data_IF_850832468895
#
_entry.id   IF_850832468895
#
_cell.length_a   1.000
_cell.length_b   1.000
_cell.length_c   1.000
_cell.angle_alpha   90.00
_cell.angle_beta   90.00
_cell.angle_gamma   90.00
#
_symmetry.space_group_name_H-M   'P 1'
#
loop_
_entity.id
_entity.type
_entity.pdbx_description
1 polymer ?
#
# COMPACT_ATOMS: atom_id res chain seq x y z
N UNK A 1 -20.10 -3.01 20.69
CA UNK A 1 -19.62 -3.52 19.70
C UNK A 1 -21.28 -3.68 19.42
N UNK A 2 -21.68 -3.23 17.71
CA UNK A 2 -22.54 -3.80 16.99
C UNK A 2 -22.34 -5.10 16.77
N UNK A 3 -23.46 -5.95 16.69
CA UNK A 3 -23.59 -7.62 16.56
C UNK A 3 -22.69 -7.16 14.95
N UNK A 4 -21.32 -8.60 15.01
CA UNK A 4 -20.77 -9.36 13.87
C UNK A 4 -20.84 -10.79 13.51
N UNK A 5 -20.95 -11.54 12.54
CA UNK A 5 -21.26 -12.50 12.09
C UNK A 5 -20.64 -13.06 10.88
N UNK A 6 -19.49 -13.48 10.47
CA UNK A 6 -18.82 -13.42 9.42
C UNK A 6 -19.25 -15.26 8.68
N UNK A 7 -19.75 -16.17 9.38
CA UNK A 7 -20.48 -17.48 9.09
C UNK A 7 -18.89 -18.38 8.84
N UNK A 8 -18.25 -17.83 9.30
CA UNK A 8 -16.79 -18.23 9.52
C UNK A 8 -16.65 -20.51 9.82
N UNK A 9 -17.53 -20.67 10.89
CA UNK A 9 -17.96 -21.54 11.51
C UNK A 9 -19.23 -22.69 9.97
N UNK A 10 -20.05 -21.77 9.52
CA UNK A 10 -20.93 -22.51 8.47
C UNK A 10 -20.30 -22.35 7.17
N UNK A 11 -19.02 -21.88 7.04
CA UNK A 11 -17.81 -22.06 5.55
C UNK A 11 -17.46 -23.81 5.92
N UNK A 12 -16.84 -24.10 6.70
CA UNK A 12 -16.33 -25.11 7.38
C UNK A 12 -17.38 -26.09 7.27
N UNK A 13 -18.86 -25.85 8.08
CA UNK A 13 -19.74 -27.23 7.87
C UNK A 13 -20.13 -27.31 6.45
N UNK A 14 -20.24 -26.17 5.42
CA UNK A 14 -20.58 -26.40 4.26
C UNK A 14 -19.76 -27.70 3.48
N UNK A 15 -18.64 -27.00 3.60
CA UNK A 15 -17.24 -28.29 3.44
C UNK A 15 -17.36 -28.85 3.43
N UNK A 16 -17.62 -29.22 4.57
CA UNK A 16 -17.73 -30.65 5.41
C UNK A 16 -18.77 -31.58 4.33
N UNK A 17 -19.80 -31.01 4.24
CA UNK A 17 -21.47 -31.59 4.03
C UNK A 17 -21.05 -32.09 2.07
N UNK A 18 -20.35 -30.80 2.14
CA UNK A 18 -20.04 -31.14 0.00
C UNK A 18 -19.24 -32.09 0.14
N UNK A 19 -18.34 -32.81 1.13
CA UNK A 19 -17.74 -34.00 0.58
C UNK A 19 -18.79 -35.33 0.73
N UNK A 20 -19.77 -35.14 1.30
CA UNK A 20 -20.72 -36.21 1.22
C UNK A 20 -21.40 -36.25 -0.04
N UNK A 21 -21.56 -35.11 -0.39
CA UNK A 21 -22.55 -34.70 -1.86
C UNK A 21 -22.24 -35.68 -2.78
N UNK A 22 -23.19 -36.09 -3.63
CA UNK A 22 -23.30 -37.03 -4.91
C UNK A 22 -23.15 -38.48 -4.82
N UNK A 23 -22.44 -39.25 -3.53
CA UNK A 23 -22.51 -40.86 -3.38
C UNK A 23 -24.29 -41.17 -4.31
N UNK A 24 -23.88 -42.26 -4.60
CA UNK A 24 -25.14 -42.76 -5.78
C UNK A 24 -25.24 -43.96 -5.11
N UNK A 25 -26.48 -44.88 -4.70
CA UNK A 25 -26.42 -46.55 -4.36
C UNK A 25 -27.06 -47.21 -5.51
N UNK A 26 -27.16 -48.12 -6.33
CA UNK A 26 -27.62 -49.52 -6.92
C UNK A 26 -29.01 -50.03 -6.38
N UNK A 27 -30.15 -49.60 -7.08
CA UNK A 27 -31.54 -50.07 -6.17
C UNK A 27 -31.88 -51.00 -7.14
N UNK A 28 -31.38 -51.88 -8.26
CA UNK A 28 -31.61 -53.16 -8.76
C UNK A 28 -31.92 -52.55 -10.63
N UNK A 29 -32.55 -53.49 -11.23
CA UNK A 29 -32.42 -53.54 -12.49
C UNK A 29 -34.15 -52.68 -12.84
N UNK A 30 -34.07 -51.85 -13.79
CA UNK A 30 -35.33 -51.21 -14.30
C UNK A 30 -36.08 -52.66 -14.42
N UNK A 31 -37.44 -52.28 -13.96
CA UNK A 31 -38.55 -53.60 -15.08
C UNK A 31 -38.55 -53.66 -16.78
N UNK A 32 -38.11 -52.48 -17.12
CA UNK A 32 -38.22 -52.55 -18.74
C UNK A 32 -37.04 -52.39 -19.31
N UNK A 33 -35.93 -52.40 -18.71
CA UNK A 33 -34.69 -52.67 -19.58
C UNK A 33 -33.47 -53.57 -18.75
N UNK A 34 -32.70 -54.19 -19.27
CA UNK A 34 -31.54 -54.29 -18.21
C UNK A 34 -30.58 -53.26 -18.01
N UNK A 35 -30.75 -52.11 -17.85
CA UNK A 35 -29.99 -51.18 -17.07
C UNK A 35 -30.33 -50.99 -15.87
N UNK A 36 -29.35 -50.86 -14.96
CA UNK A 36 -28.96 -50.84 -13.63
C UNK A 36 -29.74 -49.38 -12.99
N UNK A 37 -30.48 -49.25 -12.03
CA UNK A 37 -30.85 -48.11 -11.74
C UNK A 37 -30.35 -47.75 -10.49
N UNK A 38 -29.47 -46.19 -10.42
CA UNK A 38 -29.14 -45.43 -9.03
C UNK A 38 -29.70 -44.63 -8.53
N UNK A 39 -29.79 -44.41 -7.15
CA UNK A 39 -30.48 -43.14 -7.13
C UNK A 39 -29.35 -42.66 -6.16
N UNK A 40 -29.32 -41.32 -6.01
CA UNK A 40 -28.37 -39.79 -5.50
C UNK A 40 -28.76 -40.22 -3.95
N UNK A 41 -27.48 -40.27 -3.12
CA UNK A 41 -28.33 -40.68 -1.65
C UNK A 41 -28.05 -38.63 -0.98
N UNK A 42 -29.42 -38.41 -0.44
CA UNK A 42 -29.61 -36.51 0.09
C UNK A 42 -28.87 -36.78 1.34
N UNK A 43 -27.88 -35.63 1.31
CA UNK A 43 -27.28 -35.25 2.13
C UNK A 43 -28.37 -34.15 3.12
N UNK A 44 -28.07 -34.06 4.68
CA UNK A 44 -28.70 -33.09 5.35
C UNK A 44 -27.90 -32.75 6.62
N UNK A 45 -27.88 -31.39 7.18
CA UNK A 45 -27.60 -31.13 8.55
C UNK A 45 -28.82 -30.96 9.43
N UNK A 46 -28.34 -32.06 10.23
CA UNK A 46 -29.40 -31.94 11.36
C UNK A 46 -29.16 -32.95 12.46
N UNK A 47 -29.04 -32.55 13.71
CA UNK A 47 -28.94 -33.70 14.81
C UNK A 47 -30.13 -34.61 14.80
N UNK A 48 -29.53 -36.10 15.51
CA UNK A 48 -29.89 -36.84 15.60
C UNK A 48 -31.70 -36.98 16.03
N UNK A 49 -31.59 -36.44 17.15
CA UNK A 49 -32.98 -36.43 17.97
C UNK A 49 -34.13 -35.47 17.13
N UNK A 50 -33.80 -34.70 16.32
CA UNK A 50 -34.66 -34.13 15.05
C UNK A 50 -35.13 -34.27 13.98
N UNK A 51 -33.91 -35.87 13.46
CA UNK A 51 -34.18 -36.29 12.76
C UNK A 51 -34.91 -37.74 12.81
N UNK A 52 -34.67 -38.40 14.12
CA UNK A 52 -35.71 -39.59 14.75
C UNK A 52 -36.71 -39.05 14.69
N UNK A 53 -37.39 -37.97 15.25
CA UNK A 53 -38.68 -37.12 15.56
C UNK A 53 -39.47 -36.84 14.95
N UNK A 54 -38.51 -36.51 13.44
CA UNK A 54 -38.85 -35.99 11.85
C UNK A 54 -39.58 -37.73 11.04
N UNK A 55 -38.75 -38.75 11.85
CA UNK A 55 -39.13 -40.12 11.10
C UNK A 55 -40.34 -40.38 11.85
N UNK A 56 -40.09 -40.55 12.93
CA UNK A 56 -41.38 -41.07 13.78
C UNK A 56 -42.84 -40.03 13.67
N UNK A 57 -42.91 -38.77 13.31
CA UNK A 57 -44.05 -38.05 12.88
C UNK A 57 -44.60 -38.79 11.45
N UNK A 58 -43.39 -39.39 10.48
CA UNK A 58 -44.33 -39.81 9.40
C UNK A 58 -44.18 -41.38 8.81
N UNK A 59 -43.78 -41.74 10.28
CA UNK A 59 -43.87 -43.34 10.50
C UNK A 59 -45.53 -43.52 10.62
N UNK A 60 -45.95 -43.54 9.52
CA UNK A 60 -47.28 -43.70 9.47
C UNK A 60 -46.97 -45.44 8.96
N UNK A 61 -48.13 -46.54 9.02
CA UNK A 61 -48.47 -47.35 8.19
C UNK A 61 -48.67 -47.49 6.62
N UNK A 62 -48.85 -46.62 6.24
CA UNK A 62 -48.83 -46.09 4.67
C UNK A 62 -47.64 -45.42 4.07
N UNK A 63 -46.79 -44.86 4.44
CA UNK A 63 -45.75 -43.94 4.13
C UNK A 63 -44.21 -44.83 4.25
N UNK A 64 -43.81 -45.20 3.31
CA UNK A 64 -42.40 -45.67 3.11
C UNK A 64 -41.71 -44.74 3.93
N UNK A 65 -40.62 -44.98 4.66
CA UNK A 65 -39.64 -44.13 5.00
C UNK A 65 -38.68 -44.22 4.31
N UNK A 66 -37.97 -43.03 4.32
CA UNK A 66 -37.31 -42.20 2.83
C UNK A 66 -35.96 -42.67 2.76
N UNK A 67 -35.45 -43.65 3.16
CA UNK A 67 -34.18 -44.30 3.48
C UNK A 67 -33.21 -44.61 1.82
N UNK A 68 -32.25 -44.30 1.40
CA UNK A 68 -30.94 -44.11 2.56
C UNK A 68 -31.43 -42.62 2.19
N UNK A 69 -30.42 -42.14 3.43
CA UNK A 69 -30.01 -40.52 3.45
C UNK A 69 -28.56 -40.26 4.34
N UNK A 70 -28.41 -39.51 4.19
CA UNK A 70 -27.29 -38.88 5.13
C UNK A 70 -27.51 -37.70 5.82
N UNK A 71 -27.00 -38.10 7.11
CA UNK A 71 -27.23 -36.64 8.21
C UNK A 71 -25.59 -36.16 8.96
N UNK A 72 -25.21 -35.12 8.97
CA UNK A 72 -24.11 -34.52 9.43
C UNK A 72 -24.83 -33.42 10.53
N UNK A 73 -23.87 -33.39 11.37
CA UNK A 73 -23.81 -32.62 12.45
C UNK A 73 -23.13 -32.23 13.53
N UNK A 74 -23.10 -31.44 14.57
CA UNK A 74 -21.63 -30.97 15.21
C UNK A 74 -21.75 -31.86 16.29
N UNK A 75 -20.88 -32.76 16.83
CA UNK A 75 -20.84 -33.22 17.90
C UNK A 75 -20.51 -32.53 19.52
N UNK A 76 -19.02 -31.65 18.86
CA UNK A 76 -18.57 -31.20 20.01
C UNK A 76 -17.27 -29.95 19.29
N UNK A 77 -17.41 -28.86 19.83
CA UNK A 77 -16.19 -27.88 19.45
C UNK A 77 -15.28 -27.43 20.68
N UNK A 78 -14.29 -28.18 20.82
CA UNK A 78 -12.79 -27.63 21.33
C UNK A 78 -11.94 -26.92 21.39
N UNK A 79 -11.47 -26.15 22.48
CA UNK A 79 -10.20 -25.38 21.94
C UNK A 79 -8.71 -26.18 21.81
N UNK A 80 -8.64 -26.34 20.78
CA UNK A 80 -7.10 -27.04 20.44
C UNK A 80 -5.86 -26.47 21.40
N UNK A 81 -5.53 -26.48 22.73
CA UNK A 81 -4.60 -26.00 22.85
C UNK A 81 -2.84 -26.26 22.45
N UNK A 82 -2.94 -27.51 21.70
CA UNK A 82 -1.67 -27.98 21.10
C UNK A 82 -1.28 -27.06 19.98
N UNK A 83 -1.86 -26.53 19.05
CA UNK A 83 -1.69 -25.20 18.31
C UNK A 83 -2.13 -23.96 18.99
N UNK A 84 -2.20 -23.13 20.07
CA UNK A 84 -2.38 -22.18 20.97
C UNK A 84 -0.88 -21.38 20.35
N UNK A 85 -0.83 -20.39 19.74
CA UNK A 85 0.08 -19.53 19.95
C UNK A 85 -0.39 -18.12 20.52
N UNK A 86 0.93 -17.47 20.82
CA UNK A 86 0.55 -15.84 21.47
C UNK A 86 -0.66 -14.97 20.77
N UNK A 87 -1.81 -14.85 21.22
CA UNK A 87 -3.18 -14.09 20.84
C UNK A 87 -2.70 -13.04 19.82
N UNK A 88 -1.76 -12.43 20.49
CA UNK A 88 -0.83 -11.07 19.46
C UNK A 88 0.25 -11.15 18.62
N UNK A 89 0.19 -12.53 18.24
CA UNK A 89 0.88 -12.66 17.23
C UNK A 89 0.64 -12.31 15.43
N UNK A 90 0.78 -11.56 15.36
CA UNK A 90 1.38 -10.84 14.02
C UNK A 90 2.42 -11.19 13.13
N UNK A 91 2.15 -12.50 11.78
CA UNK A 91 3.31 -13.04 11.59
C UNK A 91 2.97 -12.24 9.87
N UNK A 92 4.43 -11.55 9.26
CA UNK A 92 4.89 -11.09 8.44
C UNK A 92 5.13 -11.94 7.39
N UNK A 93 4.54 -12.06 6.70
CA UNK A 93 5.29 -12.63 4.89
C UNK A 93 4.99 -11.89 4.02
N UNK A 94 6.61 -11.92 3.31
CA UNK A 94 6.99 -10.84 2.43
C UNK A 94 7.04 -11.83 1.06
N UNK A 95 5.58 -10.82 -0.09
CA UNK A 95 5.43 -11.28 -0.97
C UNK A 95 5.80 -10.88 -2.08
N UNK A 96 6.47 -11.15 -3.43
CA UNK A 96 6.84 -10.58 -4.36
C UNK A 96 5.97 -11.05 -5.22
N UNK A 97 5.36 -10.06 -5.92
CA UNK A 97 4.23 -10.68 -7.29
C UNK A 97 5.65 -10.67 -8.69
N UNK A 98 4.86 -11.30 -9.87
CA UNK A 98 5.45 -11.10 -10.91
C UNK A 98 5.14 -9.54 -11.99
N UNK A 99 6.19 -8.91 -11.95
CA UNK A 99 5.65 -7.98 -13.04
C UNK A 99 4.89 -8.11 -13.98
N UNK A 100 3.81 -7.21 -13.87
CA UNK A 100 2.87 -7.04 -14.79
C UNK A 100 3.05 -6.36 -16.09
N UNK A 101 3.44 -6.45 -17.41
CA UNK A 101 3.54 -5.98 -18.26
C UNK A 101 1.72 -5.92 -19.08
N UNK A 102 1.71 -4.12 -18.84
CA UNK A 102 -0.11 -3.63 -19.02
C UNK A 102 0.47 -3.62 -20.99
N UNK A 103 0.93 -3.86 -21.49
CA UNK A 103 1.06 -3.55 -22.52
C UNK A 103 1.16 -5.11 -23.52
N UNK A 104 1.84 -6.14 -23.11
CA UNK A 104 1.71 -7.52 -23.52
C UNK A 104 0.56 -8.46 -22.67
N UNK A 105 -0.15 -7.94 -21.65
CA UNK A 105 -0.59 -8.31 -20.99
C UNK A 105 -0.54 -9.34 -20.18
N UNK A 106 0.62 -9.99 -19.93
CA UNK A 106 1.13 -11.22 -19.58
C UNK A 106 2.29 -10.97 -18.36
N UNK A 107 2.56 -11.90 -17.36
CA UNK A 107 3.41 -11.58 -16.55
C UNK A 107 4.46 -12.16 -16.68
N UNK A 108 5.69 -11.26 -16.35
CA UNK A 108 7.20 -11.70 -17.08
C UNK A 108 8.03 -11.95 -15.84
N UNK A 109 9.43 -12.55 -16.01
CA UNK A 109 9.64 -13.22 -15.16
C UNK A 109 10.56 -12.21 -14.02
N UNK A 110 10.30 -10.96 -14.48
CA UNK A 110 10.78 -9.98 -13.59
C UNK A 110 10.09 -9.52 -11.92
N UNK A 111 11.06 -9.57 -11.02
CA UNK A 111 10.20 -9.25 -9.66
C UNK A 111 9.54 -8.19 -10.05
N UNK A 112 7.89 -8.15 -9.77
CA UNK A 112 7.14 -6.48 -9.85
C UNK A 112 7.31 -5.87 -8.28
N UNK A 113 6.10 -5.79 -8.23
CA UNK A 113 5.89 -5.11 -6.42
C UNK A 113 5.91 -6.19 -5.10
N UNK A 114 6.35 -5.66 -4.31
CA UNK A 114 6.85 -6.41 -3.85
C UNK A 114 5.91 -5.58 -2.02
N UNK A 115 4.94 -6.97 -1.37
CA UNK A 115 3.89 -6.43 -0.48
C UNK A 115 4.26 -7.46 0.65
N UNK A 116 4.12 -6.64 1.77
CA UNK A 116 3.92 -7.43 3.16
C UNK A 116 2.74 -7.56 3.80
N UNK A 117 2.46 -8.70 3.64
CA UNK A 117 0.97 -9.10 4.12
C UNK A 117 1.02 -9.38 6.15
N UNK A 118 0.54 -8.58 6.55
CA UNK A 118 0.37 -9.01 7.90
C UNK A 118 -1.22 -9.87 8.16
N UNK A 119 -0.93 -10.74 8.75
CA UNK A 119 -1.70 -11.72 9.03
C UNK A 119 -1.60 -11.72 10.57
N UNK A 120 -2.80 -11.76 11.33
CA UNK A 120 -2.99 -11.94 12.53
C UNK A 120 -3.41 -13.36 13.19
N UNK A 121 -3.22 -13.99 14.02
CA UNK A 121 -2.52 -15.86 14.40
C UNK A 121 -4.52 -15.55 14.82
N UNK A 122 -4.71 -16.57 14.21
CA UNK A 122 -6.50 -17.25 14.58
C UNK A 122 -6.31 -18.30 15.64
N UNK A 123 -7.40 -18.03 16.06
CA UNK A 123 -7.63 -18.97 17.53
C UNK A 123 -7.97 -20.59 17.29
N UNK A 124 -7.03 -21.43 17.25
CA UNK A 124 -7.56 -22.64 16.83
C UNK A 124 -8.21 -23.71 17.95
N UNK A 125 -9.34 -24.11 16.99
CA UNK A 125 -10.37 -24.86 17.89
C UNK A 125 -10.47 -26.29 17.02
N UNK A 126 -10.58 -27.76 17.74
CA UNK A 126 -11.34 -29.31 16.92
C UNK A 126 -13.08 -28.87 16.79
N UNK A 127 -13.44 -28.97 15.82
CA UNK A 127 -15.00 -28.97 15.30
C UNK A 127 -15.36 -30.55 15.21
N UNK A 128 -15.66 -31.54 16.15
CA UNK A 128 -15.96 -33.08 15.78
C UNK A 128 -17.48 -32.84 15.06
N UNK A 129 -17.71 -33.36 14.38
CA UNK A 129 -18.91 -33.70 13.01
C UNK A 129 -18.79 -34.99 13.23
N UNK A 130 -20.16 -35.75 13.48
CA UNK A 130 -20.75 -37.39 13.13
C UNK A 130 -21.78 -36.98 11.72
N UNK A 131 -21.02 -37.90 11.37
CA UNK A 131 -22.22 -38.34 9.46
C UNK A 131 -22.58 -39.60 9.99
N UNK A 132 -24.13 -39.69 10.46
CA UNK A 132 -25.23 -40.95 10.49
C UNK A 132 -25.77 -41.47 8.82
N UNK A 133 -25.17 -42.45 8.34
CA UNK A 133 -25.49 -42.85 7.31
C UNK A 133 -26.77 -44.10 7.45
N UNK A 134 -28.53 -43.57 7.03
CA UNK A 134 -29.46 -44.01 7.71
C UNK A 134 -29.80 -45.10 6.21
N UNK A 135 -30.01 -46.59 6.45
CA UNK A 135 -30.09 -47.02 5.31
C UNK A 135 -31.03 -48.11 5.81
N UNK A 136 -31.70 -49.12 4.60
CA UNK A 136 -33.09 -49.76 5.02
C UNK A 136 -33.02 -51.16 4.98
N UNK A 137 -31.08 -51.56 4.04
CA UNK A 137 -30.96 -53.14 3.83
C UNK A 137 -29.13 -52.76 3.84
N UNK A 138 -28.90 -53.91 4.64
CA UNK A 138 -27.26 -53.95 4.71
C UNK A 138 -26.00 -53.84 3.34
N UNK A 139 -26.87 -54.07 2.43
CA UNK A 139 -26.20 -53.76 0.94
C UNK A 139 -26.13 -52.21 0.63
N UNK A 140 -26.80 -51.46 0.67
CA UNK A 140 -27.11 -50.16 0.80
C UNK A 140 -26.08 -49.67 1.34
N UNK A 141 -26.14 -50.05 2.76
CA UNK A 141 -24.84 -49.62 4.03
C UNK A 141 -23.42 -50.02 3.20
N UNK A 142 -23.20 -51.11 2.76
CA UNK A 142 -21.95 -51.50 2.42
C UNK A 142 -21.45 -50.48 1.14
N UNK A 143 -22.55 -50.31 0.21
CA UNK A 143 -22.24 -49.54 -1.10
C UNK A 143 -21.59 -48.51 -0.36
N UNK A 144 -22.55 -47.48 0.10
CA UNK A 144 -22.23 -46.31 0.90
C UNK A 144 -20.80 -46.40 1.53
N UNK A 145 -20.88 -46.91 2.36
CA UNK A 145 -19.19 -47.62 3.36
C UNK A 145 -18.36 -47.48 2.55
N UNK A 146 -17.98 -48.52 1.24
CA UNK A 146 -16.85 -48.87 0.57
C UNK A 146 -16.48 -47.29 -0.58
N UNK A 147 -17.59 -46.67 -0.65
CA UNK A 147 -17.08 -45.71 -1.25
C UNK A 147 -17.11 -44.26 -0.75
N UNK A 148 -17.54 -44.14 0.74
CA UNK A 148 -16.89 -43.59 1.68
C UNK A 148 -15.35 -43.33 2.12
N UNK A 149 -15.56 -44.81 2.54
CA UNK A 149 -13.90 -45.00 3.35
C UNK A 149 -12.80 -45.16 3.12
N UNK A 150 -12.97 -45.59 1.81
CA UNK A 150 -11.76 -45.34 0.67
C UNK A 150 -11.15 -43.69 0.51
N UNK A 151 -12.13 -43.01 0.36
CA UNK A 151 -11.44 -41.03 0.70
C UNK A 151 -10.89 -40.85 1.63
N UNK A 152 -10.67 -41.58 2.80
CA UNK A 152 -9.92 -41.21 4.55
C UNK A 152 -9.06 -42.41 4.53
N UNK A 153 -7.82 -41.76 4.57
CA UNK A 153 -6.65 -42.92 4.98
C UNK A 153 -5.63 -41.96 6.14
N UNK A 154 -6.01 -41.60 7.13
CA UNK A 154 -6.91 -41.70 8.13
C UNK A 154 -8.02 -40.16 7.77
N UNK A 155 -6.97 -39.13 6.68
CA UNK A 155 -7.55 -37.78 6.37
C UNK A 155 -7.41 -37.63 5.21
N UNK A 156 -8.18 -36.48 4.96
CA UNK A 156 -7.87 -36.11 3.61
C UNK A 156 -7.57 -34.20 3.80
N UNK A 157 -7.25 -34.03 3.27
CA UNK A 157 -6.45 -32.76 3.26
C UNK A 157 -7.43 -31.65 1.94
N UNK A 158 -8.59 -30.99 2.28
CA UNK A 158 -9.22 -29.77 1.61
C UNK A 158 -8.52 -28.55 1.08
N UNK A 159 -8.34 -28.06 0.47
CA UNK A 159 -7.90 -26.39 0.25
C UNK A 159 -9.27 -25.80 0.21
N UNK A 160 -9.20 -24.57 1.00
CA UNK A 160 -10.40 -23.57 1.30
C UNK A 160 -10.69 -22.65 0.69
N UNK A 161 -9.69 -21.64 0.00
CA UNK A 161 -9.39 -21.23 -0.87
C UNK A 161 -7.98 -20.72 -1.79
N UNK A 162 -8.11 -20.02 -2.75
CA UNK A 162 -7.41 -19.92 -3.92
C UNK A 162 -6.51 -18.85 -3.46
N UNK A 163 -6.05 -18.03 -1.74
CA UNK A 163 -5.24 -17.42 -1.19
C UNK A 163 -4.26 -18.62 -0.68
N UNK A 164 -2.73 -18.39 -1.25
CA UNK A 164 -1.95 -19.01 -0.29
C UNK A 164 -1.22 -18.61 0.44
N UNK A 165 -1.35 -17.46 0.92
CA UNK A 165 -1.30 -16.02 2.12
C UNK A 165 -2.13 -16.41 3.28
N UNK A 166 -3.07 -17.02 3.08
CA UNK A 166 -4.45 -17.24 4.61
C UNK A 166 -3.71 -18.84 4.72
N UNK A 167 -3.92 -18.47 6.44
CA UNK A 167 -3.65 -19.36 7.39
C UNK A 167 -4.46 -20.58 7.13
N UNK A 168 -5.82 -20.00 6.82
CA UNK A 168 -7.13 -21.10 6.99
C UNK A 168 -7.40 -21.80 5.73
N UNK A 169 -5.89 -21.93 4.59
CA UNK A 169 -6.59 -22.57 3.63
C UNK A 169 -6.74 -23.76 3.51
N UNK A 170 -5.79 -24.29 3.97
CA UNK A 170 -5.67 -25.76 4.16
C UNK A 170 -6.46 -26.40 5.20
N UNK A 171 -7.24 -27.29 5.11
CA UNK A 171 -7.95 -27.87 6.35
C UNK A 171 -7.79 -29.41 5.98
N UNK A 172 -7.85 -30.10 7.43
CA UNK A 172 -7.72 -31.40 7.42
C UNK A 172 -9.02 -32.07 7.60
N UNK A 173 -9.52 -33.13 7.15
CA UNK A 173 -10.67 -33.70 7.90
C UNK A 173 -10.38 -35.62 8.28
N UNK A 174 -10.14 -35.43 8.99
CA UNK A 174 -9.56 -36.83 9.93
C UNK A 174 -10.79 -37.75 10.60
N UNK A 175 -11.09 -38.97 10.20
CA UNK A 175 -12.10 -40.09 10.62
C UNK A 175 -11.18 -40.52 11.62
N UNK A 176 -12.05 -40.31 12.63
CA UNK A 176 -11.71 -40.86 14.25
C UNK A 176 -11.75 -42.09 14.82
N UNK A 177 -13.33 -42.16 14.31
CA UNK A 177 -14.03 -43.68 14.70
C UNK A 177 -15.28 -43.90 13.93
N UNK A 178 -15.83 -45.04 13.50
CA UNK A 178 -16.53 -45.66 12.94
C UNK A 178 -17.58 -46.69 14.19
N UNK A 179 -18.64 -46.44 14.17
CA UNK A 179 -19.45 -47.27 14.79
C UNK A 179 -20.70 -48.07 13.84
N UNK A 180 -20.15 -49.29 13.62
CA UNK A 180 -21.20 -50.15 12.52
C UNK A 180 -22.56 -50.31 12.25
N UNK A 181 -23.04 -50.35 13.55
CA UNK A 181 -24.58 -50.40 13.60
C UNK A 181 -25.01 -49.86 15.35
N UNK A 182 -25.76 -48.92 15.31
CA UNK A 182 -26.42 -47.98 16.72
C UNK A 182 -27.51 -49.04 16.29
N UNK A 183 -28.01 -50.65 17.02
CA UNK A 183 -29.47 -51.39 16.95
C UNK A 183 -30.27 -50.71 18.47
N UNK A 184 -30.98 -49.70 18.13
CA UNK A 184 -31.69 -49.51 19.14
C UNK A 184 -32.81 -51.26 19.28
N UNK A 185 -32.88 -51.51 20.33
CA UNK A 185 -34.16 -52.80 21.02
C UNK A 185 -35.70 -52.52 20.25
N UNK A 186 -36.12 -53.48 19.42
CA UNK A 186 -37.53 -53.09 18.75
C UNK A 186 -38.45 -52.94 20.00
N UNK A 187 -39.47 -52.06 19.73
CA UNK A 187 -40.64 -52.22 20.58
C UNK A 187 -41.48 -51.32 19.71
N UNK A 188 -42.11 -52.56 18.93
CA UNK A 188 -43.51 -52.50 18.36
C UNK A 188 -43.19 -53.17 17.39
N UNK A 189 -44.23 -53.04 16.02
CA UNK A 189 -44.07 -53.51 14.54
C UNK A 189 -43.44 -52.60 13.44
N UNK A 190 -42.19 -51.81 14.26
CA UNK A 190 -41.58 -50.97 13.39
C UNK A 190 -39.95 -51.60 12.74
N UNK A 191 -40.09 -51.09 11.14
CA UNK A 191 -39.00 -51.97 10.31
C UNK A 191 -37.67 -51.09 11.04
N UNK A 192 -37.06 -51.90 11.40
CA UNK A 192 -35.56 -51.22 11.98
C UNK A 192 -34.64 -51.00 10.85
N UNK A 193 -34.65 -49.63 11.15
CA UNK A 193 -33.68 -48.62 9.97
C UNK A 193 -32.52 -49.41 10.11
N UNK A 194 -31.04 -49.77 10.09
CA UNK A 194 -29.68 -49.42 9.99
C UNK A 194 -28.95 -48.33 10.08
N UNK A 195 -28.10 -48.36 11.04
CA UNK A 195 -27.73 -46.61 11.29
C UNK A 195 -26.07 -47.09 11.45
N UNK A 196 -25.17 -46.75 10.63
CA UNK A 196 -23.74 -46.53 10.63
C UNK A 196 -23.62 -44.61 11.10
N UNK A 197 -22.68 -44.87 12.12
CA UNK A 197 -21.66 -43.46 12.62
C UNK A 197 -20.72 -43.04 12.76
N UNK A 198 -20.12 -42.61 11.41
CA UNK A 198 -18.73 -41.89 11.27
C UNK A 198 -18.85 -40.74 12.46
N UNK A 199 -17.24 -40.22 12.93
CA UNK A 199 -16.59 -39.15 13.44
C UNK A 199 -15.63 -38.79 13.12
N UNK A 200 -15.82 -37.33 12.84
CA UNK A 200 -14.42 -36.65 12.49
C UNK A 200 -13.93 -35.83 13.01
N UNK A 201 -12.71 -35.62 13.14
CA UNK A 201 -12.10 -34.21 13.56
C UNK A 201 -11.67 -33.15 12.81
N UNK A 202 -12.30 -32.15 12.59
CA UNK A 202 -11.65 -31.19 11.77
C UNK A 202 -11.01 -29.71 12.46
N UNK A 203 -9.78 -29.46 12.48
CA UNK A 203 -9.15 -28.28 12.69
C UNK A 203 -9.69 -27.23 12.59
N UNK A 204 -9.98 -26.42 12.98
CA UNK A 204 -10.79 -25.23 12.37
C UNK A 204 -10.22 -23.99 13.16
N UNK A 205 -9.62 -22.82 12.64
CA UNK A 205 -9.30 -21.40 12.52
C UNK A 205 -10.15 -20.64 12.78
N UNK A 206 -10.37 -19.66 13.80
CA UNK A 206 -11.60 -18.36 14.18
C UNK A 206 -10.50 -17.30 14.24
N UNK A 207 -10.78 -16.52 12.67
CA UNK A 207 -9.78 -15.28 12.83
C UNK A 207 -11.26 -13.99 13.23
N UNK A 208 -10.60 -13.10 13.93
CA UNK A 208 -11.17 -11.50 14.12
C UNK A 208 -11.12 -10.97 12.67
N UNK A 209 -11.90 -9.89 11.92
CA UNK A 209 -11.61 -9.53 11.15
C UNK A 209 -10.93 -8.81 10.88
N UNK A 210 -9.87 -9.18 9.69
CA UNK A 210 -8.89 -8.69 8.86
C UNK A 210 -9.02 -7.56 8.70
N UNK A 211 -7.99 -6.45 8.63
CA UNK A 211 -7.63 -4.54 7.98
C UNK A 211 -6.91 -5.47 7.18
N UNK A 212 -7.43 -5.11 5.51
CA UNK A 212 -6.15 -5.71 4.68
C UNK A 212 -5.56 -3.73 4.67
N UNK A 213 -4.36 -3.86 5.24
CA UNK A 213 -3.83 -2.78 4.86
C UNK A 213 -2.69 -2.57 3.82
N UNK A 214 -2.93 -2.00 2.73
CA UNK A 214 -1.64 -2.21 1.65
C UNK A 214 -0.84 -1.57 1.93
N UNK A 215 0.66 -1.67 2.30
CA UNK A 215 1.49 -1.19 2.96
C UNK A 215 2.46 -0.12 1.75
N UNK A 216 1.52 0.76 1.02
CA UNK A 216 2.72 1.79 0.92
C UNK A 216 4.18 2.17 1.66
N UNK A 217 5.09 1.24 1.21
CA UNK A 217 6.37 1.25 2.20
C UNK A 217 6.88 2.17 0.89
N UNK A 218 6.98 3.56 1.56
CA UNK A 218 8.04 4.44 1.12
C UNK A 218 9.45 3.65 1.17
N UNK A 219 10.04 3.80 0.13
CA UNK A 219 11.16 3.05 -0.13
C UNK A 219 12.45 4.30 -0.39
N UNK A 220 13.17 4.84 0.79
CA UNK A 220 14.33 5.43 0.58
C UNK A 220 15.25 4.47 1.58
N UNK A 221 16.40 3.95 -0.05
CA UNK A 221 17.25 2.74 0.50
C UNK A 221 18.29 4.01 0.90
N UNK A 222 18.61 4.15 2.20
CA UNK A 222 19.87 4.83 2.63
C UNK A 222 20.94 4.08 2.81
N UNK A 223 21.39 3.72 1.32
CA UNK A 223 22.86 2.80 1.17
C UNK A 223 24.10 3.55 1.61
N UNK A 224 24.45 3.91 2.69
CA UNK A 224 25.82 4.34 3.03
C UNK A 224 27.34 3.44 2.12
N UNK A 225 27.15 3.58 0.68
CA UNK A 225 28.58 3.00 0.12
C UNK A 225 29.68 4.21 0.26
N UNK A 226 31.07 3.27 0.71
CA UNK A 226 32.28 4.19 0.81
C UNK A 226 32.93 3.94 -0.70
N UNK A 227 32.51 5.12 -1.64
CA UNK A 227 33.31 5.40 -2.94
C UNK A 227 33.81 5.98 -2.89
N UNK A 228 35.65 5.70 -2.80
CA UNK A 228 36.60 6.45 -3.34
C UNK A 228 37.08 6.57 -4.41
N UNK A 229 37.32 7.23 -5.64
CA UNK A 229 38.37 7.44 -6.31
C UNK A 229 37.51 7.16 -7.68
N UNK A 230 37.17 8.91 -8.41
CA UNK A 230 37.68 9.22 -9.55
C UNK A 230 37.21 10.65 -9.31
N UNK A 231 38.44 11.66 -10.31
CA UNK A 231 37.96 12.99 -10.29
C UNK A 231 38.05 13.55 -11.28
N UNK A 232 37.58 12.67 -12.62
CA UNK A 232 37.27 12.61 -14.08
C UNK A 232 36.29 12.82 -14.96
N UNK A 233 35.33 13.71 -13.89
CA UNK A 233 33.68 13.92 -14.73
C UNK A 233 33.16 14.99 -14.13
N UNK A 234 33.56 15.61 -14.02
CA UNK A 234 32.79 17.15 -14.11
C UNK A 234 32.92 18.18 -15.08
N UNK A 235 31.81 17.88 -16.41
CA UNK A 235 31.78 18.45 -17.62
C UNK A 235 30.93 19.68 -16.73
N UNK A 236 31.60 20.66 -16.20
CA UNK A 236 30.88 21.96 -15.49
C UNK A 236 29.71 22.96 -16.85
N UNK A 237 28.68 23.15 -16.61
CA UNK A 237 27.88 23.61 -17.30
C UNK A 237 27.87 25.18 -15.85
N UNK A 238 28.30 26.29 -16.35
CA UNK A 238 28.76 27.20 -15.17
C UNK A 238 26.74 27.86 -15.34
N UNK A 239 25.99 27.23 -16.14
CA UNK A 239 24.06 28.00 -15.96
C UNK A 239 23.52 27.20 -14.76
N UNK A 240 24.35 26.28 -14.35
CA UNK A 240 23.25 25.35 -13.26
C UNK A 240 24.24 25.38 -11.86
N UNK A 241 23.79 26.02 -10.45
CA UNK A 241 24.32 25.98 -9.63
C UNK A 241 23.83 24.71 -8.91
N UNK A 242 24.77 23.14 -8.87
CA UNK A 242 24.24 22.14 -8.23
C UNK A 242 24.11 22.77 -6.81
N UNK A 243 22.86 22.66 -6.08
CA UNK A 243 22.17 23.03 -4.63
C UNK A 243 23.44 22.59 -3.41
N UNK A 244 24.46 21.47 -4.05
CA UNK A 244 24.64 20.44 -2.98
C UNK A 244 26.68 20.11 -2.61
N UNK A 245 26.95 20.95 -4.09
CA UNK A 245 28.57 21.17 -3.80
C UNK A 245 29.46 21.43 -2.55
N UNK A 246 29.48 20.84 -1.61
CA UNK A 246 30.32 20.98 -0.45
C UNK A 246 31.57 20.01 -0.71
N UNK A 247 32.38 20.77 -1.00
CA UNK A 247 33.82 20.40 -0.73
C UNK A 247 34.63 19.11 -1.18
N UNK A 248 35.49 18.64 -1.45
CA UNK A 248 36.30 17.72 -1.70
C UNK A 248 36.62 17.04 -0.54
N UNK A 249 36.46 15.87 -0.22
CA UNK A 249 36.85 14.91 1.10
C UNK A 249 35.58 14.64 1.86
N UNK A 250 34.38 15.40 1.52
CA UNK A 250 33.24 14.69 2.81
C UNK A 250 32.87 13.73 2.42
N UNK A 251 32.49 12.81 3.29
CA UNK A 251 32.17 10.90 3.35
C UNK A 251 30.65 11.24 2.61
N UNK A 252 30.51 11.03 1.23
CA UNK A 252 28.94 10.95 0.26
C UNK A 252 28.14 9.67 0.91
N UNK A 253 27.09 9.92 1.47
CA UNK A 253 26.03 9.03 1.93
C UNK A 253 25.44 8.71 -0.13
N UNK A 254 25.12 8.05 -0.58
CA UNK A 254 24.77 7.55 -2.10
C UNK A 254 23.41 7.30 -1.40
N UNK A 255 22.35 8.21 -1.31
CA UNK A 255 20.61 7.98 -1.16
C UNK A 255 20.63 7.63 -2.52
N UNK A 256 19.80 6.37 -2.95
CA UNK A 256 19.40 6.19 -4.26
C UNK A 256 17.54 6.54 -4.04
N UNK A 257 17.06 7.36 -4.84
CA UNK A 257 15.79 7.16 -5.04
C UNK A 257 15.70 6.38 -6.23
N UNK A 258 14.02 5.62 -6.36
CA UNK A 258 13.95 4.51 -7.69
C UNK A 258 14.41 5.31 -8.86
N UNK A 259 15.32 4.63 -9.58
CA UNK A 259 16.08 4.38 -10.68
C UNK A 259 16.93 5.90 -11.11
N UNK A 260 17.13 6.17 -9.41
CA UNK A 260 18.34 6.87 -9.44
C UNK A 260 17.72 8.43 -9.81
N UNK A 261 16.39 9.00 -10.25
CA UNK A 261 15.71 9.96 -10.72
C UNK A 261 16.17 10.92 -9.73
N UNK A 262 16.56 12.40 -10.69
CA UNK A 262 16.68 13.59 -10.31
C UNK A 262 15.49 14.48 -10.54
N UNK A 263 14.73 15.49 -9.98
CA UNK A 263 14.17 16.44 -10.51
C UNK A 263 14.58 17.95 -10.34
N UNK A 264 13.77 18.67 -11.51
CA UNK A 264 14.39 20.25 -11.68
C UNK A 264 12.99 20.58 -11.36
N UNK A 265 12.92 21.45 -10.45
CA UNK A 265 11.76 22.57 -10.05
C UNK A 265 12.32 23.84 -10.63
N UNK A 266 11.01 24.23 -11.54
CA UNK A 266 10.95 25.87 -11.77
C UNK A 266 10.15 26.64 -12.03
N UNK A 267 9.53 27.42 -10.79
CA UNK A 267 8.38 28.17 -11.20
C UNK A 267 7.25 27.06 -10.27
N UNK A 268 6.24 26.65 -10.99
CA UNK A 268 4.91 25.87 -10.94
C UNK A 268 5.47 24.52 -11.18
N UNK A 269 6.58 24.07 -12.12
CA UNK A 269 6.80 23.02 -13.21
C UNK A 269 7.95 22.40 -11.98
N UNK A 270 7.55 21.28 -12.24
CA UNK A 270 8.32 19.91 -11.77
C UNK A 270 8.97 18.98 -12.90
N UNK A 271 10.11 18.79 -13.34
CA UNK A 271 10.55 18.09 -14.62
C UNK A 271 11.47 16.89 -14.28
N UNK A 272 11.22 15.71 -14.50
CA UNK A 272 11.86 14.29 -13.87
C UNK A 272 12.87 14.75 -15.06
N UNK A 273 14.18 13.94 -14.29
CA UNK A 273 15.57 14.09 -15.16
C UNK A 273 15.82 12.49 -14.94
N UNK A 274 15.92 11.74 -15.71
CA UNK A 274 16.76 10.42 -15.51
C UNK A 274 17.86 10.37 -14.92
N UNK A 275 18.43 9.08 -14.97
CA UNK A 275 19.69 8.94 -14.30
C UNK A 275 20.97 9.84 -14.32
N UNK A 276 21.41 10.39 -13.29
CA UNK A 276 22.65 11.00 -13.32
C UNK A 276 21.88 12.39 -13.94
N UNK A 277 21.28 13.48 -13.99
CA UNK A 277 20.29 14.56 -14.48
C UNK A 277 20.19 14.69 -15.97
N UNK A 278 20.30 13.50 -16.85
CA UNK A 278 20.21 13.49 -18.14
C UNK A 278 18.44 13.67 -18.57
N UNK A 279 18.37 14.42 -19.34
CA UNK A 279 17.54 15.71 -19.95
C UNK A 279 16.34 14.59 -20.76
N UNK A 280 16.42 13.12 -20.55
CA UNK A 280 16.07 11.90 -21.28
C UNK A 280 14.22 12.31 -21.68
N UNK A 281 13.31 13.08 -21.31
CA UNK A 281 11.57 13.22 -21.10
C UNK A 281 11.38 12.25 -21.08
N UNK A 282 11.33 11.87 -19.04
CA UNK A 282 11.06 10.73 -18.87
C UNK A 282 9.41 11.59 -18.68
N UNK A 283 8.75 10.42 -18.63
CA UNK A 283 7.09 10.34 -18.14
C UNK A 283 6.95 10.35 -16.68
N UNK A 284 6.19 11.08 -16.16
CA UNK A 284 5.95 11.09 -14.65
C UNK A 284 4.69 9.70 -14.28
N UNK A 285 3.99 9.43 -15.77
CA UNK A 285 3.21 8.67 -15.37
C UNK A 285 3.38 6.78 -15.55
N UNK A 286 4.25 6.99 -16.35
CA UNK A 286 5.29 5.77 -16.40
C UNK A 286 5.95 5.54 -14.99
N UNK A 287 6.86 6.35 -14.75
CA UNK A 287 7.72 6.02 -14.02
C UNK A 287 7.12 6.60 -12.16
N UNK A 288 5.66 6.77 -11.85
CA UNK A 288 4.63 6.53 -10.42
C UNK A 288 3.85 5.37 -10.90
N UNK A 289 4.17 4.20 -11.88
CA UNK A 289 3.29 2.91 -12.15
C UNK A 289 3.46 2.49 -10.92
N UNK A 290 4.58 1.65 -10.61
CA UNK A 290 5.24 1.17 -9.65
C UNK A 290 5.41 1.66 -8.06
N UNK A 291 4.48 2.99 -7.92
CA UNK A 291 4.53 3.36 -6.63
C UNK A 291 3.30 3.61 -6.32
N UNK A 292 2.03 3.67 -7.08
CA UNK A 292 1.15 4.41 -6.57
C UNK A 292 0.66 5.56 -7.72
N UNK A 293 -0.59 6.00 -7.94
CA UNK A 293 -1.56 7.21 -7.83
C UNK A 293 -1.44 8.46 -7.54
N UNK A 294 -0.92 9.33 -8.24
CA UNK A 294 -0.78 10.89 -8.35
C UNK A 294 -2.48 11.13 -8.05
N UNK A 295 -2.92 11.49 -6.55
CA UNK A 295 -3.87 12.62 -7.03
C UNK A 295 -3.91 13.92 -6.98
N UNK A 296 -4.32 14.91 -7.50
CA UNK A 296 -4.31 16.37 -8.00
C UNK A 296 -4.33 16.67 -6.30
N UNK A 297 -3.77 17.56 -5.85
CA UNK A 297 -3.77 18.10 -4.51
C UNK A 297 -3.44 17.87 -3.43
N UNK A 298 -3.99 16.06 -3.57
CA UNK A 298 -3.47 15.42 -2.07
C UNK A 298 -2.09 14.97 -1.84
N UNK A 299 -1.64 14.14 -3.32
CA UNK A 299 -0.24 14.00 -3.27
C UNK A 299 0.82 14.98 -3.11
N UNK A 300 2.04 15.00 -1.83
CA UNK A 300 2.77 15.88 -2.09
C UNK A 300 4.09 15.81 -2.47
N UNK A 301 4.95 16.88 -2.69
CA UNK A 301 5.96 16.96 -3.15
C UNK A 301 6.86 17.65 -2.23
N UNK A 302 8.15 16.40 -1.37
CA UNK A 302 9.02 17.27 -0.45
C UNK A 302 10.15 17.70 -0.91
N UNK A 303 10.62 19.06 -0.67
CA UNK A 303 12.23 18.93 -0.80
C UNK A 303 13.03 19.18 -0.12
N UNK A 304 14.01 18.68 0.04
CA UNK A 304 14.84 18.74 1.52
C UNK A 304 16.00 20.11 1.24
N UNK A 305 16.02 20.68 1.95
CA UNK A 305 17.13 22.05 2.12
C UNK A 305 18.38 21.95 2.72
N UNK A 306 18.04 21.29 3.61
CA UNK A 306 19.41 20.86 4.54
C UNK A 306 20.71 19.98 3.55
N UNK A 307 21.44 20.51 3.93
CA UNK A 307 22.68 19.58 3.16
C UNK A 307 23.25 17.93 4.12
N UNK A 308 22.36 17.69 5.19
CA UNK A 308 22.13 16.71 5.81
C UNK A 308 20.82 16.03 5.91
N UNK A 309 20.61 14.91 5.05
CA UNK A 309 19.46 14.10 4.65
C UNK A 309 18.92 13.55 5.18
N UNK A 310 19.29 13.69 6.95
CA UNK A 310 18.52 13.11 7.96
C UNK A 310 17.65 14.36 8.49
N UNK A 311 18.15 15.70 8.09
CA UNK A 311 17.52 16.68 8.76
C UNK A 311 16.79 17.23 7.90
N UNK A 312 15.60 16.93 8.49
CA UNK A 312 13.74 17.32 8.13
C UNK A 312 13.10 18.52 8.21
N UNK A 313 14.42 19.52 9.45
CA UNK A 313 14.02 20.89 10.18
C UNK A 313 13.64 22.01 8.45
N UNK A 314 14.32 21.59 7.74
CA UNK A 314 14.22 23.28 6.55
C UNK A 314 13.46 22.28 5.31
N UNK A 315 12.76 21.53 5.40
CA UNK A 315 11.80 20.46 4.10
C UNK A 315 10.62 21.81 3.65
N UNK A 316 10.86 21.99 2.17
CA UNK A 316 9.81 22.49 1.72
C UNK A 316 8.93 21.47 1.38
N UNK A 317 7.27 21.86 1.11
CA UNK A 317 6.56 21.00 0.58
C UNK A 317 5.58 22.26 -0.24
N UNK A 318 4.71 20.87 -1.12
CA UNK A 318 4.17 21.64 -1.93
C UNK A 318 3.18 20.21 -2.48
N UNK A 319 1.81 20.81 -2.98
CA UNK A 319 1.03 19.63 -3.45
C UNK A 319 1.40 19.60 -4.96
N UNK A 320 1.11 18.11 -5.81
CA UNK A 320 1.14 17.68 -7.10
C UNK A 320 0.03 17.57 -7.60
N UNK A 321 0.42 18.17 -8.88
CA UNK A 321 -1.11 18.07 -10.20
C UNK A 321 -0.26 17.66 -11.21
N UNK A 322 -0.94 16.48 -12.71
CA UNK A 322 -0.66 16.53 -13.75
C UNK A 322 -0.28 17.38 -14.67
N UNK A 323 0.61 18.15 -15.32
CA UNK A 323 0.82 18.85 -16.15
C UNK A 323 -0.60 18.39 -17.37
N UNK A 324 -1.25 19.67 -18.08
CA UNK A 324 -2.26 19.52 -18.94
C UNK A 324 -1.88 19.09 -20.31
N UNK A 325 -0.15 19.13 -20.90
CA UNK A 325 0.20 19.13 -21.95
C UNK A 325 1.10 18.85 -22.11
N UNK A 326 2.07 18.69 -20.96
CA UNK A 326 3.25 17.81 -20.95
C UNK A 326 3.28 16.43 -20.02
N UNK A 327 4.18 15.63 -20.31
CA UNK A 327 3.97 14.14 -19.62
C UNK A 327 5.05 14.18 -18.99
N UNK A 328 6.31 14.96 -19.26
CA UNK A 328 7.53 15.15 -18.70
C UNK A 328 7.36 15.98 -17.55
N UNK A 329 6.40 17.21 -17.38
CA UNK A 329 5.79 18.40 -16.57
C UNK A 329 4.96 17.44 -15.37
N UNK A 330 4.94 17.79 -13.87
CA UNK A 330 4.42 18.15 -13.44
C UNK A 330 3.97 20.00 -12.71
N UNK A 331 3.02 20.04 -12.08
CA UNK A 331 2.72 21.18 -11.65
C UNK A 331 2.45 21.23 -10.59
N UNK A 332 3.46 21.74 -9.57
CA UNK A 332 3.59 21.86 -8.21
C UNK A 332 2.96 23.23 -7.53
N UNK A 333 1.95 23.53 -6.88
CA UNK A 333 1.94 24.18 -5.84
C UNK A 333 2.50 24.47 -4.41
N UNK A 334 3.69 25.17 -4.37
CA UNK A 334 4.26 25.29 -2.87
C UNK A 334 3.50 25.54 -1.80
N UNK A 335 3.36 24.86 -0.92
CA UNK A 335 2.92 25.48 0.38
C UNK A 335 3.76 26.99 0.81
N UNK A 336 3.27 28.36 1.12
CA UNK A 336 4.03 29.10 1.23
C UNK A 336 4.40 28.96 2.90
N UNK A 337 3.47 28.36 3.61
CA UNK A 337 3.76 27.83 4.99
C UNK A 337 5.09 27.31 5.78
N UNK A 338 5.34 26.81 4.10
CA UNK A 338 6.92 25.55 4.57
C UNK A 338 7.83 25.90 4.66
N UNK A 339 7.84 27.47 3.72
CA UNK A 339 9.10 28.59 3.61
C UNK A 339 9.89 28.82 4.86
N UNK A 340 10.96 29.51 5.13
CA UNK A 340 11.70 29.90 6.34
C UNK A 340 11.06 31.67 6.48
N UNK A 341 10.48 31.72 7.55
CA UNK A 341 10.37 33.02 7.85
C UNK A 341 11.62 34.35 7.19
N UNK A 342 10.90 35.06 6.65
CA UNK A 342 11.91 36.35 6.26
C UNK A 342 12.52 37.32 7.28
N UNK A 343 13.82 36.99 7.03
CA UNK A 343 14.68 38.10 8.14
C UNK A 343 14.82 39.12 8.30
N UNK A 344 14.78 39.63 6.94
CA UNK A 344 14.33 41.13 6.18
C UNK A 344 13.06 41.24 5.27
N UNK A 345 12.92 42.53 6.16
CA UNK A 345 11.38 42.98 5.06
C UNK A 345 11.69 43.02 3.82
N UNK A 346 10.26 42.28 3.25
CA UNK A 346 10.28 42.35 1.72
C UNK A 346 11.03 43.08 0.87
N UNK A 347 11.14 42.92 -0.23
CA UNK A 347 11.90 43.66 -1.58
C UNK A 347 10.75 44.16 -2.66
N UNK A 348 10.74 45.09 -3.07
CA UNK A 348 9.63 45.82 -3.94
C UNK A 348 9.71 44.88 -5.24
N UNK A 349 11.23 44.95 -5.70
CA UNK A 349 11.51 44.39 -7.19
C UNK A 349 13.30 44.05 -7.08
N UNK A 350 13.40 43.53 -7.50
CA UNK A 350 15.07 43.37 -7.90
C UNK A 350 15.26 43.91 -9.05
N UNK A 351 16.11 44.66 -9.21
CA UNK A 351 16.48 46.03 -10.38
C UNK A 351 18.26 45.36 -10.54
N UNK A 352 18.04 46.01 -12.09
CA UNK A 352 19.47 46.47 -12.75
C UNK A 352 19.32 48.05 -12.54
N UNK A 353 20.24 48.25 -11.71
CA UNK A 353 20.10 50.04 -11.90
C UNK A 353 20.61 50.88 -12.95
N UNK A 354 21.52 50.08 -13.63
CA UNK A 354 22.09 50.66 -15.18
C UNK A 354 20.71 50.90 -16.27
N UNK A 355 19.79 49.93 -15.89
CA UNK A 355 18.58 49.74 -16.96
C UNK A 355 17.53 50.09 -16.34
N UNK A 356 16.83 49.87 -15.20
CA UNK A 356 15.77 50.56 -14.49
C UNK A 356 16.25 51.15 -13.05
N UNK A 357 15.23 52.43 -13.06
CA UNK A 357 15.79 53.20 -12.20
C UNK A 357 14.52 54.50 -11.76
N UNK A 358 15.01 55.14 -10.85
CA UNK A 358 13.18 55.85 -10.51
C UNK A 358 13.11 57.21 -11.46
N UNK A 359 12.01 56.98 -11.90
CA UNK A 359 11.26 58.00 -13.25
C UNK A 359 11.14 56.91 -14.68
N UNK A 360 12.32 55.77 -14.22
CA UNK A 360 12.31 55.27 -15.71
C UNK A 360 11.97 53.66 -15.51
N UNK A 361 10.76 53.29 -15.88
CA UNK A 361 10.15 51.95 -15.75
C UNK A 361 10.01 51.88 -14.67
N UNK A 362 10.91 52.35 -13.18
CA UNK A 362 9.97 52.16 -11.96
C UNK A 362 8.84 53.30 -11.79
N UNK A 363 8.10 53.42 -10.69
CA UNK A 363 7.68 54.64 -10.30
C UNK A 363 8.64 55.73 -9.92
N UNK A 364 8.25 57.01 -9.79
CA UNK A 364 8.97 57.72 -9.22
C UNK A 364 8.93 57.43 -7.34
N UNK A 365 10.65 57.98 -7.03
CA UNK A 365 11.01 57.93 -5.84
C UNK A 365 10.12 57.96 -4.37
N UNK A 366 9.75 57.61 -3.99
CA UNK A 366 8.28 57.64 -2.61
C UNK A 366 8.83 56.94 -1.84
N UNK A 367 8.55 56.90 0.07
CA UNK A 367 9.10 56.81 0.79
C UNK A 367 8.57 55.33 1.04
N UNK A 368 9.90 54.38 1.43
CA UNK A 368 9.18 53.18 2.04
C UNK A 368 9.43 51.89 0.45
N UNK A 369 9.87 52.26 -0.20
CA UNK A 369 10.14 51.49 -1.71
C UNK A 369 11.89 51.13 -1.55
N UNK A 370 11.71 49.52 -1.81
CA UNK A 370 12.96 49.10 -1.28
C UNK A 370 13.09 47.99 -2.78
N UNK A 371 14.35 48.16 -2.73
CA UNK A 371 14.88 47.31 -3.95
C UNK A 371 16.30 46.45 -3.98
N UNK A 372 16.21 45.49 -4.76
CA UNK A 372 17.36 44.28 -4.10
C UNK A 372 18.33 44.91 -5.89
N UNK A 373 19.64 44.97 -5.51
CA UNK A 373 20.64 45.22 -6.52
C UNK A 373 21.27 43.87 -7.07
N UNK A 374 21.43 44.04 -8.46
CA UNK A 374 21.96 43.17 -9.36
C UNK A 374 23.31 43.81 -9.59
N UNK A 375 23.52 44.60 -9.84
CA UNK A 375 24.51 45.78 -10.30
C UNK A 375 25.15 46.65 -9.07
N UNK A 376 26.68 47.21 -8.92
CA UNK A 376 26.81 48.21 -8.06
C UNK A 376 25.64 49.43 -9.02
N UNK A 377 25.49 50.64 -7.72
CA UNK A 377 25.31 51.45 -8.49
C UNK A 377 26.93 52.65 -8.19
N UNK A 378 27.32 52.78 -8.95
CA UNK A 378 28.30 53.99 -8.91
C UNK A 378 28.12 55.61 -8.34
N UNK A 379 29.15 56.28 -7.66
CA UNK A 379 29.15 57.43 -7.70
C UNK A 379 29.21 58.06 -8.97
N UNK A 380 27.92 59.86 -8.07
CA UNK A 380 27.63 60.02 -9.68
C UNK A 380 25.97 59.94 -9.90
N UNK A 381 26.05 58.71 -10.18
CA UNK A 381 24.67 58.44 -10.98
C UNK A 381 23.76 59.42 -10.36
N UNK A 382 23.30 60.06 -10.76
CA UNK A 382 21.53 60.97 -10.78
C UNK A 382 20.59 60.66 -10.46
N UNK A 383 20.45 59.39 -10.76
CA UNK A 383 18.70 58.22 -11.05
C UNK A 383 18.72 57.80 -9.15
N UNK A 384 19.77 57.57 -8.48
CA UNK A 384 19.78 57.54 -7.19
C UNK A 384 20.46 58.24 -6.36
N UNK A 385 20.52 59.24 -6.78
CA UNK A 385 20.81 60.29 -5.64
C UNK A 385 22.40 60.64 -6.11
N UNK A 386 23.56 61.89 -6.58
CA UNK A 386 24.85 62.23 -6.70
C UNK A 386 25.51 61.03 -5.79
N UNK A 387 26.02 61.73 -4.50
CA UNK A 387 26.54 60.83 -3.76
C UNK A 387 26.26 59.77 -3.30
N UNK A 388 25.24 58.90 -3.40
CA UNK A 388 24.98 57.53 -2.84
C UNK A 388 25.53 56.75 -3.79
N UNK A 389 25.87 55.56 -3.06
CA UNK A 389 26.71 54.45 -3.65
C UNK A 389 26.56 53.39 -2.82
N UNK A 390 26.04 52.04 -4.00
CA UNK A 390 25.86 50.61 -3.37
C UNK A 390 26.65 49.43 -4.27
N UNK A 391 26.73 48.57 -3.39
CA UNK A 391 27.59 47.43 -3.92
C UNK A 391 26.06 46.29 -4.76
N UNK A 392 26.82 45.35 -5.60
CA UNK A 392 25.78 44.51 -6.27
C UNK A 392 25.25 43.50 -4.63
N UNK A 393 24.43 43.03 -4.74
CA UNK A 393 23.51 41.81 -3.56
C UNK A 393 23.02 43.33 -2.52
N UNK A 394 23.08 44.65 -2.56
CA UNK A 394 23.04 45.33 -1.64
C UNK A 394 21.25 45.41 -1.66
N UNK A 395 20.45 46.11 -0.10
CA UNK A 395 19.41 46.03 -0.37
C UNK A 395 19.46 47.74 0.04
N UNK A 396 18.09 48.15 -1.41
CA UNK A 396 18.78 49.84 -0.70
C UNK A 396 16.91 50.26 -0.73
N UNK A 397 16.58 51.40 0.31
CA UNK A 397 15.32 51.80 0.84
C UNK A 397 15.59 53.41 0.68
N UNK A 398 14.12 53.83 0.06
CA UNK A 398 14.23 55.60 0.10
C UNK A 398 13.20 55.93 1.64
N UNK A 399 14.25 56.71 2.11
CA UNK A 399 14.04 57.12 3.64
C UNK A 399 13.01 58.16 3.52
N UNK A 400 12.24 58.60 2.15
CA UNK A 400 11.27 59.97 1.64
C UNK A 400 12.30 61.22 1.45
N UNK A 401 13.62 61.58 1.64
CA UNK A 401 14.45 62.38 1.44
C UNK A 401 15.37 61.49 0.23
N UNK A 402 16.66 60.40 0.54
CA UNK A 402 17.33 60.19 0.05
C UNK A 402 17.30 58.31 0.14
N UNK A 403 17.58 57.94 -0.68
CA UNK A 403 18.23 56.17 -1.23
C UNK A 403 19.49 55.90 0.06
N UNK A 404 18.93 55.30 1.01
CA UNK A 404 19.99 54.73 2.06
C UNK A 404 20.29 52.79 1.97
N UNK A 405 20.99 52.40 2.25
CA UNK A 405 21.31 50.93 1.84
C UNK A 405 20.87 50.52 3.53
N UNK A 406 20.01 49.41 3.13
CA UNK A 406 19.13 48.84 4.31
C UNK A 406 19.46 47.62 4.66
N UNK A 407 20.20 46.91 3.86
CA UNK A 407 20.93 45.46 3.96
C UNK A 407 22.09 45.85 2.88
N UNK A 408 23.32 45.68 3.61
CA UNK A 408 25.09 45.78 3.44
C UNK A 408 25.37 44.19 3.20
N UNK A 409 25.95 44.51 2.41
CA UNK A 409 25.96 42.51 1.27
C UNK A 409 27.48 42.30 2.20
N UNK A 410 28.20 43.32 1.92
CA UNK A 410 29.67 43.35 2.58
C UNK A 410 29.91 42.99 3.74
N UNK A 411 29.03 43.32 4.84
CA UNK A 411 29.18 42.94 6.08
C UNK A 411 28.80 42.11 6.93
N UNK A 412 27.65 40.77 5.76
CA UNK A 412 26.64 40.14 6.37
C UNK A 412 27.10 38.78 5.70
N UNK A 413 27.52 37.66 5.95
CA UNK A 413 27.93 36.63 6.00
C UNK A 413 27.00 35.44 6.07
N UNK A 414 25.69 35.49 7.72
CA UNK A 414 24.86 34.72 7.89
C UNK A 414 23.83 34.66 7.14
N UNK A 415 22.94 33.83 7.17
CA UNK A 415 22.20 33.72 6.32
C UNK A 415 20.82 34.39 6.29
N UNK A 416 20.14 34.89 5.44
CA UNK A 416 19.19 35.92 5.42
C UNK A 416 17.99 35.41 4.88
N UNK A 417 16.90 35.85 4.70
CA UNK A 417 15.77 35.74 3.55
C UNK A 417 15.11 36.38 3.16
N UNK A 418 14.75 37.24 1.99
CA UNK A 418 14.15 38.48 1.70
C UNK A 418 12.64 37.95 0.82
N UNK A 419 12.08 38.11 0.80
CA UNK A 419 11.00 37.96 -0.55
C UNK A 419 10.68 38.93 -1.46
N UNK A 420 10.92 39.00 -2.61
CA UNK A 420 10.14 39.73 -3.67
C UNK A 420 8.55 39.66 -3.86
N UNK A 421 8.19 41.09 -3.34
CA UNK A 421 6.67 41.43 -3.42
C UNK A 421 6.10 41.08 -4.84
N UNK A 422 7.25 41.60 -5.94
CA UNK A 422 6.52 41.98 -7.26
C UNK A 422 6.03 40.30 -7.83
N UNK A 423 7.63 39.77 -7.41
CA UNK A 423 6.97 37.72 -8.22
C UNK A 423 6.47 37.23 -6.92
N UNK A 424 6.63 37.48 -5.79
CA UNK A 424 6.32 36.14 -4.83
C UNK A 424 7.59 35.68 -4.45
N UNK A 425 8.60 35.37 -5.23
CA UNK A 425 9.66 34.54 -4.76
C UNK A 425 10.32 34.93 -3.65
N UNK A 426 10.68 34.16 -2.83
CA UNK A 426 11.75 34.26 -1.62
C UNK A 426 12.99 34.10 -1.87
N UNK A 427 14.70 34.55 -1.72
CA UNK A 427 15.29 34.61 -1.95
C UNK A 427 16.08 34.45 -0.74
N UNK A 428 17.56 33.23 -0.77
CA UNK A 428 18.17 33.18 0.48
C UNK A 428 19.32 33.82 0.12
N UNK A 429 19.46 34.42 1.06
CA UNK A 429 21.54 34.95 0.98
C UNK A 429 22.31 33.81 1.46
N UNK A 430 23.77 33.46 0.91
CA UNK A 430 24.42 32.53 0.94
C UNK A 430 25.72 33.30 2.03
N UNK A 431 25.83 34.66 1.99
CA UNK A 431 27.07 35.11 2.47
C UNK A 431 27.85 35.67 1.69
N UNK A 432 27.64 35.24 0.36
CA UNK A 432 28.22 35.76 -0.77
C UNK A 432 27.03 36.03 -2.02
N UNK A 433 26.23 35.65 -2.16
CA UNK A 433 24.72 35.65 -3.21
C UNK A 433 23.39 35.66 -2.81
N UNK A 434 22.64 36.11 -3.50
CA UNK A 434 20.98 36.02 -3.39
C UNK A 434 20.84 35.22 -3.80
N UNK A 435 20.26 33.71 -3.88
CA UNK A 435 19.80 32.54 -4.48
C UNK A 435 18.63 32.84 -4.20
N UNK A 436 17.73 31.93 -5.20
CA UNK A 436 16.41 31.24 -4.86
C UNK A 436 16.21 30.54 -4.11
N UNK A 437 15.40 30.33 -2.98
CA UNK A 437 15.17 29.86 -1.61
C UNK A 437 14.68 28.02 -1.97
N UNK A 438 14.12 27.92 -3.22
CA UNK A 438 13.71 26.31 -3.11
C UNK A 438 13.33 26.02 -4.53
N UNK A 439 13.82 27.24 -5.56
CA UNK A 439 13.79 26.26 -7.39
C UNK A 439 15.07 26.10 -7.19
N UNK A 440 15.08 24.72 -7.98
CA UNK A 440 16.81 24.02 -8.31
C UNK A 440 16.92 22.98 -8.81
N UNK A 441 17.86 22.17 -8.34
CA UNK A 441 17.91 20.53 -9.43
C UNK A 441 18.01 19.79 -7.70
N UNK A 442 17.39 19.07 -8.01
CA UNK A 442 17.71 18.22 -6.40
C UNK A 442 17.73 16.61 -6.90
N UNK A 443 19.25 16.54 -6.41
CA UNK A 443 19.71 15.04 -6.27
C UNK A 443 18.86 14.10 -5.68
N UNK A 444 19.15 12.92 -6.45
CA UNK A 444 18.66 11.65 -5.57
C UNK A 444 18.85 11.49 -4.05
N UNK A 445 18.04 10.85 -3.47
CA UNK A 445 17.49 11.48 -2.02
C UNK A 445 17.15 12.75 -1.22
N UNK A 446 17.23 14.13 -2.00
CA UNK A 446 16.52 15.23 -1.48
C UNK A 446 15.84 15.85 -1.87
N UNK A 447 14.57 14.70 -2.54
CA UNK A 447 13.56 14.98 -3.23
C UNK A 447 12.85 13.95 -2.43
N UNK A 448 11.37 14.07 -2.09
CA UNK A 448 10.79 13.23 -1.65
C UNK A 448 8.96 13.16 -2.09
N UNK A 449 8.73 12.09 -2.75
CA UNK A 449 7.17 12.02 -2.94
C UNK A 449 6.31 11.12 -1.83
N UNK A 450 5.15 12.05 -1.83
CA UNK A 450 4.34 11.08 -1.17
C UNK A 450 2.93 11.35 -1.58
N UNK A 451 2.51 9.79 -2.16
CA UNK A 451 1.72 9.04 -2.72
C UNK A 451 0.25 9.59 -2.16
N UNK A 452 -1.34 9.60 -1.73
CA UNK A 452 -2.05 9.27 -1.47
C UNK A 452 -2.89 8.17 -1.27
N UNK A 453 -2.50 7.46 -0.28
CA UNK A 453 -2.91 5.88 0.33
C UNK A 453 -4.36 5.96 -0.56
N UNK A 454 -4.72 5.21 -1.03
CA UNK A 454 -6.38 4.49 -1.43
C UNK A 454 -6.78 3.01 -0.66
#
# INVERSE_FOLDING_TARGET
MQYWYDQQIRRYILQFIRLFDSFQIKKGTKSTSDSESYIRVPVRYADMSRMVAHILRHSSENVMNSAPFISAYITNLQIARDRLQEPRLVDKVQVAERKYDNSAKEYIAEIGNTYTVERHMPVPYNLNMAVDIWCSNTDQKMQLLEQILVLFNPAIELQANDNPLDWTNITNVELIDIVWSSRAVPQGVDTQLDIATLTFSMPIWLNPPAKVKKQSIIKQIIARVNNTDSIDDLDYDPRFIDFFENFSGQIGTIVVTPENAQISVVGNNVSLLGAYGKNDSEKWKDFLEGFGELQPGISKLILRQSANIEDSSNDVFGTLAFHPTEDNQLVFTLDSASLPSNTITAVDKIIDPDTVYPGNTLPAAASGQRYLLVNPIPVGNSSFGSSFTAEANDIIQYDGSNWAISFDSSQVSSTQYVTNSNTGTQYRWTGSQWIDSYQGQYKNGFWKLELASS
#
